data_IF_252827738834
#
_entry.id   IF_252827738834
#
_cell.length_a   1.000
_cell.length_b   1.000
_cell.length_c   1.000
_cell.angle_alpha   90.00
_cell.angle_beta   90.00
_cell.angle_gamma   90.00
#
_symmetry.space_group_name_H-M   'P 1'
#
loop_
_entity.id
_entity.type
_entity.pdbx_description
1 polymer ?
#
# COMPACT_ATOMS: atom_id res chain seq x y z
N UNK A 1 -24.46 -5.17 5.55
CA UNK A 1 -24.01 -6.10 7.19
C UNK A 1 -25.28 -5.97 8.54
N UNK A 2 -26.09 -6.42 8.28
CA UNK A 2 -26.83 -5.49 9.96
C UNK A 2 -26.34 -6.18 11.22
N UNK A 3 -26.35 -5.62 12.21
CA UNK A 3 -25.90 -6.39 13.61
C UNK A 3 -26.43 -7.59 14.04
N UNK A 4 -27.29 -8.61 13.89
CA UNK A 4 -27.69 -9.81 13.79
C UNK A 4 -26.50 -10.96 12.93
N UNK A 5 -26.53 -10.22 11.73
CA UNK A 5 -26.13 -11.12 10.91
C UNK A 5 -24.30 -11.14 11.08
N UNK A 6 -23.56 -9.70 11.65
CA UNK A 6 -22.54 -9.64 12.58
C UNK A 6 -22.07 -10.56 13.56
N UNK A 7 -23.30 -10.29 14.34
CA UNK A 7 -22.92 -11.37 15.45
C UNK A 7 -23.09 -12.87 15.07
N UNK A 8 -23.64 -13.22 14.36
CA UNK A 8 -24.16 -14.80 13.22
C UNK A 8 -22.71 -15.33 13.37
N UNK A 9 -22.56 -14.17 12.22
CA UNK A 9 -21.21 -14.62 11.50
C UNK A 9 -19.57 -14.82 12.57
N UNK A 10 -19.55 -13.51 13.35
CA UNK A 10 -18.21 -13.74 14.70
C UNK A 10 -18.73 -15.15 15.48
N UNK A 11 -19.82 -15.16 15.95
CA UNK A 11 -20.02 -17.03 16.30
C UNK A 11 -19.66 -17.85 15.75
N UNK A 12 -20.15 -18.01 14.54
CA UNK A 12 -20.11 -19.30 13.72
C UNK A 12 -18.45 -19.42 13.68
N UNK A 13 -17.48 -18.10 13.07
CA UNK A 13 -16.12 -18.29 12.70
C UNK A 13 -15.31 -18.53 14.41
N UNK A 14 -16.19 -18.02 15.42
CA UNK A 14 -15.26 -18.16 16.32
C UNK A 14 -15.59 -19.19 16.82
N UNK A 15 -15.96 -20.81 16.70
CA UNK A 15 -16.44 -22.05 16.72
C UNK A 15 -15.40 -22.47 16.05
N UNK A 16 -15.35 -22.08 14.75
CA UNK A 16 -14.55 -22.51 13.56
C UNK A 16 -13.21 -22.72 14.02
N UNK A 17 -12.58 -21.25 14.61
CA UNK A 17 -11.52 -20.89 15.16
C UNK A 17 -10.97 -22.20 16.18
N UNK A 18 -11.65 -22.28 17.35
CA UNK A 18 -11.66 -22.82 18.17
C UNK A 18 -11.63 -24.37 18.47
N UNK A 19 -12.33 -24.77 17.11
CA UNK A 19 -12.54 -26.17 16.41
C UNK A 19 -10.85 -26.63 16.13
N UNK A 20 -10.35 -25.61 14.95
CA UNK A 20 -9.16 -25.67 14.84
C UNK A 20 -7.94 -25.59 15.45
N UNK A 21 -7.65 -25.13 16.24
CA UNK A 21 -6.99 -24.74 17.96
C UNK A 21 -7.16 -26.74 18.64
N UNK A 22 -8.42 -26.90 18.09
CA UNK A 22 -8.59 -28.17 19.21
C UNK A 22 -8.76 -28.14 20.40
N UNK A 23 -9.16 -26.87 20.94
CA UNK A 23 -10.00 -26.33 22.09
C UNK A 23 -11.52 -26.96 22.59
N UNK A 24 -11.71 -27.48 23.56
CA UNK A 24 -13.18 -27.24 24.19
C UNK A 24 -13.69 -25.92 24.34
N UNK A 25 -14.81 -25.54 24.84
CA UNK A 25 -15.27 -24.17 24.78
C UNK A 25 -15.09 -23.89 25.88
N UNK A 26 -14.90 -24.87 27.18
CA UNK A 26 -14.36 -24.34 28.39
C UNK A 26 -12.65 -23.85 28.43
N UNK A 27 -12.43 -24.45 27.70
CA UNK A 27 -9.99 -24.38 27.62
C UNK A 27 -10.10 -22.97 26.51
N UNK A 28 -11.45 -22.88 25.70
CA UNK A 28 -11.72 -21.75 24.38
C UNK A 28 -11.74 -20.25 25.58
N UNK A 29 -12.69 -20.27 26.46
CA UNK A 29 -13.31 -19.34 27.39
C UNK A 29 -11.75 -19.06 28.30
N UNK A 30 -11.25 -20.09 29.14
CA UNK A 30 -10.09 -19.73 29.95
C UNK A 30 -9.59 -19.32 29.11
N UNK A 31 -8.91 -19.61 27.93
CA UNK A 31 -7.46 -18.55 27.09
C UNK A 31 -7.80 -17.46 26.67
N UNK A 32 -9.74 -16.88 26.63
CA UNK A 32 -10.18 -15.58 26.43
C UNK A 32 -10.37 -14.87 27.53
N UNK A 33 -9.73 -15.51 29.05
CA UNK A 33 -9.47 -15.38 30.66
C UNK A 33 -11.15 -14.43 30.87
N UNK A 34 -12.38 -15.31 30.14
CA UNK A 34 -13.82 -15.31 29.97
C UNK A 34 -14.40 -16.47 31.26
N UNK A 35 -14.99 -16.05 31.65
CA UNK A 35 -16.23 -17.86 31.85
C UNK A 35 -17.02 -18.13 30.74
N UNK A 36 -16.98 -19.66 30.91
CA UNK A 36 -17.59 -20.65 29.88
C UNK A 36 -19.27 -19.99 30.12
N UNK A 37 -20.03 -19.84 30.79
CA UNK A 37 -21.52 -18.49 30.61
C UNK A 37 -21.03 -17.49 29.46
N UNK A 38 -19.71 -16.65 29.80
CA UNK A 38 -19.98 -15.22 29.03
C UNK A 38 -19.53 -15.87 27.57
N UNK A 39 -18.82 -16.99 27.38
CA UNK A 39 -18.38 -17.30 26.21
C UNK A 39 -19.74 -18.17 25.52
N UNK A 40 -20.80 -18.63 25.95
CA UNK A 40 -21.82 -19.41 25.65
C UNK A 40 -22.55 -18.14 24.95
N UNK A 41 -22.28 -16.94 25.51
CA UNK A 41 -23.60 -16.27 25.49
C UNK A 41 -22.72 -15.38 23.92
N UNK A 42 -21.83 -15.27 24.00
CA UNK A 42 -21.31 -14.81 22.31
C UNK A 42 -21.59 -15.52 21.44
N UNK A 43 -21.70 -16.94 21.87
CA UNK A 43 -21.66 -17.56 20.41
C UNK A 43 -23.56 -18.42 20.25
N UNK A 44 -24.24 -17.62 21.20
CA UNK A 44 -25.47 -17.90 20.91
C UNK A 44 -26.26 -16.50 20.77
N UNK A 45 -24.92 -15.55 20.10
CA UNK A 45 -25.75 -14.19 19.73
C UNK A 45 -26.42 -13.70 20.75
N UNK A 46 -26.31 -13.81 22.17
CA UNK A 46 -27.13 -13.20 23.45
C UNK A 46 -26.36 -11.93 23.60
N UNK A 47 -25.01 -11.29 23.26
CA UNK A 47 -24.34 -10.45 23.15
C UNK A 47 -23.74 -9.51 21.74
N UNK A 48 -24.23 -8.64 21.21
CA UNK A 48 -23.49 -8.54 20.21
C UNK A 48 -22.12 -6.93 20.64
N UNK A 49 -21.98 -7.16 22.04
CA UNK A 49 -20.66 -6.22 21.98
C UNK A 49 -19.81 -6.72 22.80
N UNK A 50 -18.62 -7.04 21.90
CA UNK A 50 -16.94 -7.13 22.05
C UNK A 50 -16.21 -6.24 22.90
N UNK A 51 -15.83 -6.41 24.57
CA UNK A 51 -14.81 -5.34 24.40
C UNK A 51 -13.44 -4.98 24.12
N UNK A 52 -12.88 -4.36 24.18
CA UNK A 52 -11.15 -4.18 23.29
C UNK A 52 -10.41 -5.02 23.72
N UNK A 53 -10.45 -6.11 25.19
CA UNK A 53 -9.71 -6.31 25.79
C UNK A 53 -10.17 -8.12 24.86
N UNK A 54 -11.21 -8.48 24.98
CA UNK A 54 -11.61 -9.87 24.29
C UNK A 54 -11.30 -9.64 23.34
N UNK A 55 -11.41 -8.55 22.24
CA UNK A 55 -11.20 -8.43 20.71
C UNK A 55 -9.54 -8.78 20.49
N UNK A 56 -8.88 -8.33 21.26
CA UNK A 56 -7.42 -8.33 21.37
C UNK A 56 -6.55 -9.84 21.96
N UNK A 57 -7.62 -10.54 22.69
CA UNK A 57 -7.20 -11.99 23.31
C UNK A 57 -7.64 -12.83 22.19
N UNK A 58 -9.11 -12.99 21.33
CA UNK A 58 -9.19 -13.26 20.28
C UNK A 58 -8.20 -13.66 19.22
N UNK A 59 -7.57 -12.00 18.74
CA UNK A 59 -6.55 -12.27 17.81
C UNK A 59 -5.30 -12.95 18.08
N UNK A 60 -4.68 -12.78 19.75
CA UNK A 60 -3.75 -13.24 20.28
C UNK A 60 -3.54 -15.06 19.58
N UNK A 61 -5.16 -15.47 20.27
CA UNK A 61 -5.60 -16.85 19.75
C UNK A 61 -5.41 -17.56 18.97
N UNK A 62 -6.72 -16.77 18.31
CA UNK A 62 -6.58 -17.07 16.46
C UNK A 62 -5.96 -16.95 14.86
N UNK A 63 -5.11 -15.52 15.58
CA UNK A 63 -4.67 -14.59 14.65
C UNK A 63 -5.51 -14.11 13.40
N UNK A 64 -6.63 -14.05 14.10
CA UNK A 64 -8.02 -13.25 13.45
C UNK A 64 -8.46 -12.31 14.10
N UNK A 65 -8.46 -10.97 12.79
CA UNK A 65 -9.34 -9.60 14.05
C UNK A 65 -10.83 -10.38 13.98
N UNK A 66 -11.50 -9.46 15.16
CA UNK A 66 -12.90 -9.53 14.76
C UNK A 66 -13.55 -9.49 13.88
N UNK A 67 -13.35 -8.52 13.25
CA UNK A 67 -13.42 -7.27 11.87
C UNK A 67 -13.72 -9.34 11.19
N UNK A 68 -12.74 -9.62 10.44
CA UNK A 68 -12.80 -10.75 10.53
C UNK A 68 -13.42 -11.65 10.52
N UNK A 69 -13.81 -12.64 11.48
CA UNK A 69 -14.75 -12.80 12.08
C UNK A 69 -16.25 -12.52 11.71
N UNK A 70 -16.74 -11.32 11.71
CA UNK A 70 -17.66 -10.54 11.29
C UNK A 70 -18.13 -10.62 9.67
N UNK A 71 -16.95 -11.33 9.12
CA UNK A 71 -17.40 -11.88 7.78
C UNK A 71 -17.26 -10.06 6.85
N UNK A 72 -15.99 -9.38 7.41
CA UNK A 72 -15.52 -8.49 6.79
C UNK A 72 -14.31 -8.40 6.13
N UNK A 73 -14.14 -8.64 4.83
CA UNK A 73 -12.90 -8.39 4.14
C UNK A 73 -12.60 -6.94 4.15
N UNK A 74 -12.03 -6.39 4.99
CA UNK A 74 -11.30 -4.99 5.08
C UNK A 74 -9.88 -5.53 4.14
N UNK A 75 -10.27 -4.21 2.88
CA UNK A 75 -8.54 -4.51 2.44
C UNK A 75 -7.47 -4.42 3.40
N UNK A 76 -7.77 -3.27 4.45
CA UNK A 76 -6.85 -2.90 5.50
C UNK A 76 -6.53 -3.79 6.12
N UNK A 77 -7.15 -5.22 6.64
CA UNK A 77 -6.42 -6.11 7.55
C UNK A 77 -5.48 -6.60 6.64
N UNK A 78 -6.01 -6.93 5.29
CA UNK A 78 -4.96 -7.92 4.70
C UNK A 78 -3.69 -6.88 4.13
N UNK A 79 -3.63 -5.62 4.25
CA UNK A 79 -2.51 -4.68 4.39
C UNK A 79 -2.01 -5.62 5.98
N UNK A 80 -2.30 -4.86 6.72
CA UNK A 80 -1.79 -4.98 8.36
C UNK A 80 -1.32 -6.36 8.53
N UNK A 81 -1.86 -7.57 7.53
CA UNK A 81 -1.44 -8.53 7.37
C UNK A 81 0.41 -8.82 6.83
N UNK A 82 0.34 -8.38 5.17
CA UNK A 82 1.83 -8.07 4.57
C UNK A 82 2.43 -7.48 5.51
N UNK A 83 2.19 -6.04 6.45
CA UNK A 83 3.35 -5.47 6.98
C UNK A 83 3.77 -6.07 7.88
N UNK A 84 3.52 -7.44 8.22
CA UNK A 84 4.15 -8.40 9.39
C UNK A 84 5.41 -8.88 8.87
N UNK A 85 5.35 -8.73 7.35
CA UNK A 85 6.80 -9.55 6.82
C UNK A 85 7.57 -8.47 6.32
N UNK A 86 7.73 -7.37 6.42
CA UNK A 86 8.18 -6.23 5.66
C UNK A 86 9.19 -6.25 6.78
N UNK A 87 10.52 -5.48 6.53
CA UNK A 87 11.54 -4.99 7.79
C UNK A 87 11.47 -3.85 8.44
N UNK A 88 11.33 -3.57 9.44
CA UNK A 88 11.43 -2.21 10.18
C UNK A 88 11.62 -0.53 9.31
N UNK A 89 12.62 -1.12 8.07
CA UNK A 89 13.01 0.30 7.29
C UNK A 89 12.06 0.01 6.64
N UNK A 90 11.50 -1.01 5.75
CA UNK A 90 10.05 -0.53 4.96
C UNK A 90 8.99 -0.23 5.73
N UNK A 91 8.84 -0.57 6.97
CA UNK A 91 7.58 -0.10 7.54
C UNK A 91 7.38 1.76 7.78
N UNK A 92 8.91 2.31 8.23
CA UNK A 92 9.00 3.19 8.31
C UNK A 92 8.73 4.06 7.05
N UNK A 93 9.18 3.59 6.16
CA UNK A 93 8.36 4.25 4.58
C UNK A 93 7.56 4.43 4.08
N UNK A 94 6.37 3.42 4.58
CA UNK A 94 5.15 3.29 4.57
C UNK A 94 4.60 4.41 5.38
N UNK A 95 5.18 4.50 6.57
CA UNK A 95 4.38 5.03 7.75
C UNK A 95 4.88 6.78 6.95
N UNK A 96 6.21 7.04 6.69
CA UNK A 96 6.10 8.36 5.93
C UNK A 96 5.02 8.80 4.81
N UNK A 97 5.08 7.77 4.24
CA UNK A 97 4.14 7.73 2.96
C UNK A 97 2.80 7.69 3.00
N UNK A 98 2.37 7.48 4.21
CA UNK A 98 0.92 7.59 4.70
C UNK A 98 0.81 8.78 5.67
N UNK A 99 2.11 9.54 6.20
CA UNK A 99 1.74 10.76 6.41
C UNK A 99 1.75 12.27 5.93
N UNK A 100 2.39 11.54 4.84
CA UNK A 100 2.42 12.46 3.36
C UNK A 100 1.00 12.65 3.07
N UNK A 101 0.54 11.36 2.88
CA UNK A 101 -0.98 11.43 2.43
C UNK A 101 -1.96 12.07 3.16
N UNK A 102 -2.27 11.90 4.49
CA UNK A 102 -2.51 12.59 5.54
C UNK A 102 -2.56 14.10 5.74
N UNK A 103 -1.22 14.53 5.19
CA UNK A 103 -1.17 16.49 6.18
C UNK A 103 -1.70 16.85 4.42
N UNK A 104 -1.29 16.24 3.43
CA UNK A 104 -1.74 16.18 2.24
C UNK A 104 -3.65 16.51 2.27
N UNK A 105 -4.09 15.65 2.13
CA UNK A 105 -5.79 15.62 2.43
C UNK A 105 -6.14 16.31 3.46
N UNK A 106 -5.35 17.00 4.59
CA UNK A 106 -6.12 17.81 5.85
C UNK A 106 -5.48 19.17 5.09
N UNK A 107 -4.65 19.42 4.59
CA UNK A 107 -4.28 20.87 3.82
C UNK A 107 -5.30 21.03 2.38
N UNK A 108 -5.82 20.59 2.45
CA UNK A 108 -7.15 20.44 0.64
C UNK A 108 -8.07 20.80 1.56
N UNK A 109 -8.70 19.79 2.86
CA UNK A 109 -9.48 20.02 3.31
C UNK A 109 -10.05 21.49 3.96
N UNK A 110 -8.98 21.54 4.42
CA UNK A 110 -8.77 23.10 5.05
C UNK A 110 -8.86 24.47 4.10
N UNK A 111 -8.28 23.81 3.34
CA UNK A 111 -8.49 25.13 1.91
C UNK A 111 -9.90 25.08 1.72
N UNK A 112 -10.67 24.67 1.47
CA UNK A 112 -12.13 24.15 0.70
C UNK A 112 -12.05 23.72 -0.26
N UNK A 113 -11.06 23.27 -0.83
CA UNK A 113 -11.20 22.69 -2.27
C UNK A 113 -11.42 21.28 -2.06
N UNK A 114 -11.89 20.56 -3.34
CA UNK A 114 -12.20 19.18 -3.29
C UNK A 114 -10.71 18.55 -3.20
N UNK A 115 -10.45 17.51 -2.50
CA UNK A 115 -9.48 16.62 -2.23
C UNK A 115 -9.53 15.84 -3.45
N UNK A 116 -10.47 15.36 -4.07
CA UNK A 116 -10.38 14.62 -5.28
C UNK A 116 -10.01 15.38 -6.95
N UNK A 117 -10.23 16.45 -6.86
CA UNK A 117 -9.39 17.50 -7.68
C UNK A 117 -7.95 17.52 -8.00
N UNK A 118 -7.39 17.22 -6.41
CA UNK A 118 -5.89 17.45 -6.30
C UNK A 118 -5.11 15.98 -6.38
N UNK A 119 -3.68 16.41 -6.20
CA UNK A 119 -2.65 14.83 -6.51
C UNK A 119 -1.62 15.87 -5.54
N UNK A 120 -0.88 14.88 -4.84
CA UNK A 120 0.51 15.12 -4.18
C UNK A 120 1.48 15.42 -5.61
N UNK A 121 2.52 16.03 -5.94
CA UNK A 121 3.77 16.04 -6.84
C UNK A 121 4.40 16.10 -5.93
N UNK A 122 5.34 15.02 -6.30
CA UNK A 122 6.49 14.96 -5.48
C UNK A 122 7.88 15.65 -5.76
N UNK A 123 8.78 16.37 -5.43
CA UNK A 123 9.80 16.86 -6.03
C UNK A 123 11.10 16.10 -5.33
N UNK A 124 11.70 14.92 -6.06
CA UNK A 124 12.86 14.27 -5.49
C UNK A 124 13.99 15.00 -5.52
N UNK A 125 14.84 14.55 -4.57
CA UNK A 125 16.06 15.13 -4.33
C UNK A 125 17.27 14.14 -4.83
N UNK A 126 18.41 14.46 -5.40
CA UNK A 126 18.90 13.70 -5.99
C UNK A 126 19.81 14.03 -7.40
N UNK A 127 20.09 12.72 -8.35
CA UNK A 127 20.21 13.14 -9.87
C UNK A 127 19.09 12.20 -10.69
N UNK A 128 18.77 12.44 -11.13
CA UNK A 128 17.67 11.78 -12.11
C UNK A 128 18.61 10.98 -13.05
N UNK A 129 19.74 11.11 -13.03
CA UNK A 129 20.57 9.89 -13.93
C UNK A 129 21.06 9.21 -13.16
N UNK A 130 21.37 9.09 -12.28
CA UNK A 130 22.26 8.15 -11.27
C UNK A 130 21.25 7.94 -9.90
N UNK A 131 20.07 8.16 -10.31
CA UNK A 131 18.57 7.62 -9.10
C UNK A 131 18.61 8.74 -8.19
N UNK A 132 17.04 8.82 -8.30
CA UNK A 132 16.83 10.04 -7.58
C UNK A 132 16.14 9.55 -5.93
N UNK A 133 15.83 10.74 -5.08
CA UNK A 133 15.69 10.24 -3.50
C UNK A 133 14.08 10.75 -3.31
N UNK A 134 12.92 9.72 -3.24
CA UNK A 134 11.88 10.10 -2.75
C UNK A 134 11.33 10.25 -1.55
N UNK A 135 12.33 9.40 -0.30
CA UNK A 135 12.22 9.32 1.25
C UNK A 135 12.06 11.01 1.62
N UNK A 136 12.77 11.67 1.19
CA UNK A 136 13.39 12.76 1.44
C UNK A 136 12.90 14.22 0.64
N UNK A 137 11.68 13.87 0.15
CA UNK A 137 11.13 14.73 -1.26
C UNK A 137 10.21 16.20 -0.50
N UNK A 138 10.56 16.96 -0.96
CA UNK A 138 9.31 18.37 -0.65
C UNK A 138 8.06 17.98 -1.91
N UNK A 139 6.85 18.20 -1.40
CA UNK A 139 5.42 18.20 -2.28
C UNK A 139 5.17 19.30 -2.26
N UNK A 140 4.39 19.82 -3.70
CA UNK A 140 3.23 20.40 -3.60
C UNK A 140 2.34 19.87 -5.12
N UNK A 141 1.34 20.90 -4.20
CA UNK A 141 -0.21 20.35 -4.99
C UNK A 141 -0.80 20.98 -5.96
N UNK A 142 -0.86 19.73 -7.00
CA UNK A 142 -1.76 20.59 -8.50
C UNK A 142 -2.89 19.81 -8.58
N UNK A 143 -3.71 20.80 -9.45
CA UNK A 143 -5.28 20.58 -9.80
C UNK A 143 -5.34 19.53 -10.86
N UNK A 144 -5.86 19.04 -10.60
CA UNK A 144 -5.62 17.27 -12.19
C UNK A 144 -7.42 17.24 -12.45
N UNK A 145 -8.31 18.53 -12.19
CA UNK A 145 -9.73 17.91 -12.49
C UNK A 145 -9.73 17.61 -14.08
N UNK A 146 -8.98 18.16 -14.85
CA UNK A 146 -9.03 17.87 -16.80
C UNK A 146 -8.35 16.41 -16.14
N UNK A 147 -7.07 16.25 -15.71
CA UNK A 147 -6.58 14.88 -16.31
C UNK A 147 -7.86 13.22 -15.58
N UNK A 148 -8.25 13.74 -14.46
CA UNK A 148 -9.27 13.19 -13.66
C UNK A 148 -10.38 12.12 -14.70
N UNK A 149 -10.88 13.06 -15.15
CA UNK A 149 -11.60 13.13 -16.43
C UNK A 149 -11.39 11.77 -17.64
N UNK A 150 -9.88 11.76 -17.66
CA UNK A 150 -9.16 11.11 -18.57
C UNK A 150 -8.50 9.72 -18.03
N UNK A 151 -8.49 9.98 -17.17
CA UNK A 151 -7.56 8.61 -16.59
C UNK A 151 -8.69 8.33 -15.09
N UNK A 152 -9.50 8.37 -14.96
CA UNK A 152 -10.49 8.46 -13.81
C UNK A 152 -9.45 8.42 -12.40
N UNK A 153 -9.57 7.27 -11.79
CA UNK A 153 -9.17 6.88 -10.04
C UNK A 153 -7.64 6.35 -10.43
N UNK A 154 -7.00 6.16 -12.18
CA UNK A 154 -5.71 5.60 -11.83
C UNK A 154 -4.61 6.14 -11.72
N UNK A 155 -5.66 7.81 -11.72
CA UNK A 155 -4.10 8.96 -11.22
C UNK A 155 -4.16 9.23 -9.90
N UNK A 156 -2.36 8.69 -9.22
CA UNK A 156 -2.48 8.59 -8.13
C UNK A 156 -1.42 9.91 -7.58
N UNK A 157 -0.26 10.25 -7.88
CA UNK A 157 0.47 10.96 -7.74
C UNK A 157 1.14 11.71 -9.19
N UNK A 158 2.10 12.78 -8.70
CA UNK A 158 3.06 13.03 -9.80
C UNK A 158 4.12 13.25 -9.40
N UNK A 159 5.68 13.46 -10.19
CA UNK A 159 6.99 13.15 -10.11
C UNK A 159 7.59 14.62 -10.61
N UNK A 160 8.00 15.48 -10.26
CA UNK A 160 8.29 16.71 -11.31
C UNK A 160 9.85 16.31 -11.39
N UNK A 161 10.26 16.42 -12.54
CA UNK A 161 11.28 16.53 -13.48
C UNK A 161 12.19 17.54 -12.93
N UNK A 162 13.32 17.59 -11.60
CA UNK A 162 14.45 18.32 -11.62
C UNK A 162 15.50 18.40 -12.34
N UNK A 163 16.00 17.48 -13.17
CA UNK A 163 17.11 17.90 -13.98
C UNK A 163 16.50 17.91 -15.77
N UNK A 164 17.60 17.87 -16.53
CA UNK A 164 17.08 17.80 -18.00
C UNK A 164 18.41 16.65 -18.96
N UNK A 165 18.31 15.20 -17.75
CA UNK A 165 19.34 14.28 -17.37
C UNK A 165 18.06 13.19 -18.17
N UNK A 166 17.11 13.61 -18.59
CA UNK A 166 15.78 12.55 -19.11
C UNK A 166 15.38 12.99 -20.87
N UNK A 167 16.28 14.22 -20.57
CA UNK A 167 15.97 14.94 -22.07
C UNK A 167 16.36 14.02 -23.39
N UNK A 168 15.77 13.69 -24.59
CA UNK A 168 14.35 14.44 -25.07
C UNK A 168 13.08 14.60 -24.58
N UNK A 169 12.97 13.11 -23.92
CA UNK A 169 11.85 12.37 -23.46
C UNK A 169 11.06 13.37 -22.48
N UNK A 170 11.52 13.86 -21.00
CA UNK A 170 11.37 14.29 -20.36
C UNK A 170 12.38 15.94 -20.35
N UNK A 171 11.77 16.93 -19.78
CA UNK A 171 12.43 17.94 -19.39
C UNK A 171 12.60 18.29 -18.21
N UNK A 172 13.19 19.20 -17.55
CA UNK A 172 13.28 20.02 -15.99
C UNK A 172 12.04 20.90 -16.25
N UNK A 173 11.10 20.51 -14.99
CA UNK A 173 9.40 21.31 -14.81
C UNK A 173 8.96 20.24 -15.31
N UNK A 174 9.07 19.29 -16.52
CA UNK A 174 7.94 18.72 -16.77
C UNK A 174 7.27 18.12 -14.92
N UNK A 175 6.36 17.80 -14.95
CA UNK A 175 5.81 16.97 -14.39
C UNK A 175 4.71 15.59 -14.84
N UNK A 176 5.32 14.28 -14.37
CA UNK A 176 5.25 13.17 -14.80
C UNK A 176 3.54 12.62 -14.04
N UNK A 177 2.79 12.24 -14.82
CA UNK A 177 1.47 11.46 -13.42
C UNK A 177 1.75 10.05 -13.43
N UNK A 178 1.51 9.69 -12.39
CA UNK A 178 1.96 8.28 -12.59
C UNK A 178 0.73 7.53 -11.55
N UNK A 179 -0.07 5.98 -12.39
CA UNK A 179 -0.49 5.35 -12.00
C UNK A 179 0.14 4.05 -11.08
N UNK A 180 -0.27 3.87 -9.80
CA UNK A 180 0.63 2.90 -9.07
C UNK A 180 -0.79 1.35 -9.24
N UNK A 181 -0.97 1.42 -10.39
CA UNK A 181 -1.50 0.12 -11.23
C UNK A 181 -0.02 -1.07 -11.32
N UNK A 182 -0.29 -2.14 -11.97
CA UNK A 182 0.74 -3.06 -12.18
C UNK A 182 1.19 -2.63 -13.51
N UNK A 183 2.87 -2.47 -13.53
CA UNK A 183 3.89 -2.43 -14.86
C UNK A 183 3.48 -3.07 -15.56
N UNK A 184 3.16 -3.09 -16.92
CA UNK A 184 3.27 -4.22 -17.72
C UNK A 184 4.73 -3.53 -18.92
N UNK A 185 4.67 -4.61 -19.81
CA UNK A 185 5.98 -4.38 -20.99
C UNK A 185 5.98 -3.66 -21.90
N UNK A 186 6.77 -3.23 -22.12
CA UNK A 186 6.74 -1.89 -22.62
C UNK A 186 6.73 -0.56 -21.64
N UNK A 187 6.19 -0.21 -20.84
CA UNK A 187 5.65 0.87 -19.95
C UNK A 187 6.84 1.44 -19.12
N UNK A 188 7.02 2.71 -18.93
CA UNK A 188 7.65 3.19 -18.45
C UNK A 188 7.27 3.40 -17.11
N UNK A 189 7.91 3.40 -16.00
CA UNK A 189 7.47 3.54 -14.51
C UNK A 189 8.60 3.87 -13.74
N UNK A 190 8.31 3.58 -12.47
CA UNK A 190 8.79 4.19 -11.27
C UNK A 190 10.09 2.81 -11.07
N UNK A 191 11.03 2.32 -10.69
CA UNK A 191 11.39 1.50 -9.80
C UNK A 191 12.89 2.10 -8.63
N UNK A 192 12.17 1.26 -7.37
CA UNK A 192 13.15 2.13 -6.25
C UNK A 192 14.21 0.35 -6.08
N UNK A 193 15.13 0.79 -5.99
CA UNK A 193 16.29 -0.24 -5.50
C UNK A 193 16.13 0.01 -4.12
N UNK A 194 16.06 -1.59 -3.62
CA UNK A 194 15.69 -1.68 -1.95
C UNK A 194 17.11 -1.73 -1.17
N UNK A 195 18.44 -1.57 -2.19
CA UNK A 195 19.29 -1.34 -1.27
C UNK A 195 20.31 -0.03 -1.71
N UNK A 196 19.81 0.56 -2.96
CA UNK A 196 20.77 1.96 -2.73
C UNK A 196 19.71 3.32 -2.42
N UNK A 197 18.26 2.69 -2.17
CA UNK A 197 17.17 3.76 -2.14
C UNK A 197 17.13 4.32 -2.78
N UNK A 198 17.06 4.36 -4.38
CA UNK A 198 17.91 5.51 -5.62
C UNK A 198 15.89 4.67 -6.02
N UNK A 199 15.60 6.17 -6.82
CA UNK A 199 14.57 5.47 -7.75
C UNK A 199 14.81 5.87 -8.76
N UNK A 200 14.29 5.32 -9.72
CA UNK A 200 14.61 5.41 -11.71
C UNK A 200 13.52 5.57 -12.22
N UNK A 201 13.64 6.61 -13.16
CA UNK A 201 12.40 5.90 -14.39
C UNK A 201 13.41 5.27 -15.34
N UNK A 202 12.53 4.36 -15.88
CA UNK A 202 13.19 3.12 -16.83
C UNK A 202 11.99 2.54 -17.58
N UNK A 203 12.27 2.45 -18.85
CA UNK A 203 11.43 1.44 -19.64
C UNK A 203 11.41 -0.34 -19.08
N UNK A 204 10.18 -0.70 -18.58
CA UNK A 204 10.26 -1.82 -18.32
C UNK A 204 9.96 -2.69 -19.35
N UNK A 205 10.60 -4.04 -19.65
CA UNK A 205 10.58 -5.19 -20.74
C UNK A 205 10.78 -6.59 -20.00
N UNK A 206 9.72 -7.36 -19.95
CA UNK A 206 9.48 -8.58 -19.75
C UNK A 206 9.88 -9.45 -19.96
N UNK A 207 11.71 -9.47 -20.40
CA UNK A 207 12.08 -10.36 -21.12
C UNK A 207 12.45 -11.22 -19.89
N UNK A 208 13.57 -12.61 -20.17
CA UNK A 208 14.23 -13.24 -19.32
C UNK A 208 15.69 -13.20 -19.66
N UNK A 209 16.26 -12.64 -18.65
CA UNK A 209 15.93 -11.70 -17.56
C UNK A 209 14.97 -10.67 -17.76
N UNK A 210 14.26 -9.57 -16.92
CA UNK A 210 13.78 -8.85 -17.07
C UNK A 210 14.88 -7.67 -16.82
N UNK A 211 14.38 -6.58 -18.18
CA UNK A 211 15.02 -5.09 -17.95
C UNK A 211 14.48 -4.05 -17.71
N UNK A 212 15.44 -3.20 -16.78
CA UNK A 212 15.09 -1.65 -16.71
C UNK A 212 15.73 -0.89 -17.41
N UNK A 213 15.38 -0.13 -18.75
CA UNK A 213 16.02 0.62 -19.47
C UNK A 213 16.07 1.70 -19.54
N UNK A 214 17.05 2.73 -19.70
CA UNK A 214 16.96 4.11 -19.55
C UNK A 214 15.51 4.13 -20.77
N UNK A 215 15.28 5.39 -20.72
CA UNK A 215 14.07 5.93 -21.48
C UNK A 215 14.89 6.97 -22.46
N UNK A 216 15.72 7.36 -22.47
CA UNK A 216 16.58 8.06 -23.38
C UNK A 216 18.00 7.46 -24.29
N UNK A 217 18.44 6.81 -23.96
CA UNK A 217 19.69 5.59 -24.17
C UNK A 217 20.79 6.34 -23.43
N UNK A 218 20.45 7.15 -22.40
CA UNK A 218 21.75 7.37 -21.76
C UNK A 218 21.78 6.83 -20.05
N UNK A 219 22.54 5.69 -19.20
CA UNK A 219 22.51 5.52 -18.22
C UNK A 219 22.53 4.14 -18.83
N UNK A 220 22.44 3.23 -17.35
CA UNK A 220 23.08 1.54 -17.22
C UNK A 220 21.51 1.05 -17.42
N UNK A 221 21.14 -0.29 -17.97
CA UNK A 221 20.29 -0.79 -18.05
C UNK A 221 20.93 -1.91 -17.10
N UNK A 222 19.82 -2.03 -16.14
CA UNK A 222 19.48 -2.79 -15.10
C UNK A 222 18.98 -3.91 -15.44
N UNK A 223 19.20 -5.89 -15.18
CA UNK A 223 18.96 -6.50 -15.34
C UNK A 223 18.22 -7.08 -13.75
N UNK A 224 17.01 -8.20 -14.14
CA UNK A 224 16.27 -8.66 -12.91
C UNK A 224 16.17 -9.89 -13.04
N UNK A 225 16.53 -11.14 -12.73
CA UNK A 225 16.62 -12.46 -12.77
C UNK A 225 15.10 -12.59 -11.65
N UNK A 226 14.18 -13.08 -12.89
CA UNK A 226 12.76 -13.13 -12.43
C UNK A 226 12.64 -14.58 -11.64
N UNK A 227 13.94 -15.40 -11.50
CA UNK A 227 13.95 -17.01 -11.10
C UNK A 227 14.61 -16.39 -9.75
N UNK A 228 15.07 -15.88 -9.61
CA UNK A 228 16.20 -14.97 -8.15
C UNK A 228 15.04 -14.42 -7.38
N UNK A 229 14.82 -14.83 -6.44
CA UNK A 229 14.10 -14.10 -5.64
C UNK A 229 14.56 -12.90 -4.45
N UNK A 230 15.88 -12.78 -4.54
CA UNK A 230 16.80 -11.52 -3.80
C UNK A 230 16.94 -10.51 -4.95
N UNK A 231 17.42 -10.82 -6.09
CA UNK A 231 17.00 -9.86 -6.82
C UNK A 231 15.83 -8.75 -7.51
N UNK A 232 14.54 -9.80 -7.57
CA UNK A 232 13.17 -9.45 -7.34
C UNK A 232 13.29 -8.77 -6.13
N UNK A 233 13.45 -8.90 -5.32
CA UNK A 233 13.04 -8.12 -4.01
C UNK A 233 13.96 -6.78 -4.15
N UNK A 234 15.20 -6.65 -4.31
CA UNK A 234 15.69 -5.66 -4.95
C UNK A 234 15.06 -4.57 -5.75
N UNK A 235 13.92 -4.76 -6.55
CA UNK A 235 13.47 -3.57 -7.42
C UNK A 235 12.01 -3.74 -7.07
N UNK A 236 11.47 -2.86 -6.40
CA UNK A 236 10.20 -2.27 -5.97
C UNK A 236 9.83 -1.36 -7.36
N UNK A 237 8.64 -2.02 -7.71
CA UNK A 237 7.60 -1.28 -8.73
C UNK A 237 6.89 -0.39 -8.03
N UNK A 238 7.08 0.85 -8.07
CA UNK A 238 6.43 2.14 -7.52
C UNK A 238 5.00 2.50 -8.39
N UNK A 239 5.05 2.34 -9.75
CA UNK A 239 4.08 2.70 -10.69
C UNK A 239 4.17 3.17 -11.74
N UNK A 240 3.67 3.26 -13.01
CA UNK A 240 3.79 3.74 -14.20
C UNK A 240 3.37 5.08 -14.59
N UNK A 241 3.62 5.26 -15.37
CA UNK A 241 3.60 7.08 -16.32
C UNK A 241 2.36 7.01 -17.19
N UNK A 242 1.74 7.76 -16.59
CA UNK A 242 0.29 7.79 -17.47
C UNK A 242 0.94 8.64 -18.84
N UNK A 243 0.98 9.89 -17.99
CA UNK A 243 1.51 11.41 -19.31
C UNK A 243 2.25 12.30 -18.20
N UNK A 244 2.42 13.03 -19.36
CA UNK A 244 3.41 14.46 -18.25
C UNK A 244 2.54 15.09 -18.83
N UNK A 245 2.89 16.38 -18.14
CA UNK A 245 1.65 17.72 -17.99
C UNK A 245 3.75 18.79 -18.01
N UNK A 246 3.31 20.16 -18.34
CA UNK A 246 4.02 21.22 -18.41
C UNK A 246 3.48 22.29 -17.26
#
# INVERSE_FOLDING_TARGET
MNHTEMADNISTNLEIERSRLGLTQAQFAEKLEMSLSSYKRIINCETTKLDVYTAYLIYKITGKYTCELAGYRDSYIDVGKKLKFLSKRQLNYIEALTDAELAFANSITQSGKNPDDYIPVLIPTGNMKDGMYLDSCNSEEINISHYRKIFGSELHFGIKITSNHLHPVYHKDDIILISRNPIRDGDTGIFLNTQTHCAYIRKFHQTSPCSLEPINNYGETFYVDSNDVDDMNKWIKFGYVLTKIR
#
